data_IF_580229267378
#
_entry.id   IF_580229267378
#
_cell.length_a   1.000
_cell.length_b   1.000
_cell.length_c   1.000
_cell.angle_alpha   90.00
_cell.angle_beta   90.00
_cell.angle_gamma   90.00
#
_symmetry.space_group_name_H-M   'P 1'
#
loop_
_entity.id
_entity.type
_entity.pdbx_description
1 polymer ?
#
# COMPACT_ATOMS: atom_id res chain seq x y z
N UNK A 1 -10.17 -13.58 -11.26
CA UNK A 1 -10.06 -13.97 -9.97
C UNK A 1 -9.69 -13.31 -8.75
N UNK A 2 -10.08 -13.49 -7.90
CA UNK A 2 -10.05 -13.01 -6.49
C UNK A 2 -8.56 -13.08 -6.04
N UNK A 3 -7.68 -11.80 -5.47
CA UNK A 3 -6.60 -11.75 -5.47
C UNK A 3 -6.25 -11.93 -3.74
N UNK A 4 -7.70 -11.08 -3.06
CA UNK A 4 -7.74 -11.04 -2.00
C UNK A 4 -9.28 -10.52 -1.40
N UNK A 5 -9.70 -11.73 -0.38
CA UNK A 5 -11.40 -11.58 0.08
C UNK A 5 -11.26 -11.33 1.33
N UNK A 6 -12.09 -10.36 1.68
CA UNK A 6 -12.72 -10.25 3.09
C UNK A 6 -14.10 -10.27 3.13
N UNK A 7 -14.35 -10.89 3.74
CA UNK A 7 -15.94 -11.81 4.28
C UNK A 7 -15.92 -11.28 5.64
N UNK A 8 -17.28 -10.33 5.92
CA UNK A 8 -17.68 -10.00 7.36
C UNK A 8 -16.93 -9.65 8.30
N UNK A 9 -15.87 -8.92 7.90
CA UNK A 9 -14.49 -8.89 8.89
C UNK A 9 -15.08 -7.48 9.51
N UNK A 10 -14.86 -7.68 10.91
CA UNK A 10 -15.10 -6.82 12.06
C UNK A 10 -14.17 -6.58 13.12
N UNK A 11 -13.98 -5.29 13.58
CA UNK A 11 -12.99 -4.80 14.04
C UNK A 11 -13.45 -3.67 15.46
N UNK A 12 -13.29 -3.79 16.78
CA UNK A 12 -13.27 -2.82 17.59
C UNK A 12 -12.56 -2.62 18.77
N UNK A 13 -12.44 -1.44 19.36
CA UNK A 13 -11.24 -0.74 20.27
C UNK A 13 -11.99 -0.43 21.52
N UNK A 14 -11.76 -1.37 22.35
CA UNK A 14 -12.90 -0.78 23.50
C UNK A 14 -14.40 -0.52 23.18
N UNK A 15 -15.11 0.21 23.36
CA UNK A 15 -16.40 0.78 23.25
C UNK A 15 -16.61 0.83 21.66
N UNK A 16 -15.38 0.83 21.06
CA UNK A 16 -15.23 1.99 19.16
C UNK A 16 -15.64 0.67 18.38
N UNK A 17 -16.76 0.59 17.31
CA UNK A 17 -17.14 -0.71 16.25
C UNK A 17 -15.81 0.06 14.82
N UNK A 18 -14.58 0.26 14.79
CA UNK A 18 -14.16 0.73 13.83
C UNK A 18 -14.42 -0.35 12.44
N UNK A 19 -14.60 -1.06 12.72
CA UNK A 19 -15.25 -2.08 11.04
C UNK A 19 -16.27 -3.12 11.59
N UNK A 20 -17.25 -2.72 10.59
CA UNK A 20 -18.74 -3.57 11.15
C UNK A 20 -18.41 -5.01 9.59
N UNK A 21 -18.93 -5.69 9.92
CA UNK A 21 -19.08 -6.58 8.57
C UNK A 21 -18.71 -6.45 7.26
N UNK A 22 -17.31 -6.43 7.21
CA UNK A 22 -16.67 -5.28 6.13
C UNK A 22 -16.45 -6.38 5.12
N UNK A 23 -17.08 -6.48 3.78
CA UNK A 23 -16.94 -7.13 3.03
C UNK A 23 -16.39 -6.79 1.46
N UNK A 24 -15.79 -7.00 0.96
CA UNK A 24 -15.00 -6.44 -0.55
C UNK A 24 -14.13 -7.78 -1.35
N UNK A 25 -13.69 -8.18 -2.39
CA UNK A 25 -13.09 -8.46 -3.06
C UNK A 25 -12.18 -7.72 -3.78
N UNK A 26 -10.48 -8.09 -3.60
CA UNK A 26 -9.95 -7.47 -5.19
C UNK A 26 -9.66 -8.39 -5.77
N UNK A 27 -9.58 -8.13 -7.02
CA UNK A 27 -8.94 -8.71 -8.23
C UNK A 27 -7.59 -8.84 -8.78
N UNK A 28 -7.23 -9.90 -8.99
CA UNK A 28 -5.80 -10.07 -9.29
C UNK A 28 -5.18 -9.08 -10.48
N UNK A 29 -3.99 -8.58 -10.24
CA UNK A 29 -3.68 -6.91 -11.46
C UNK A 29 -4.34 -6.18 -11.32
N UNK A 30 -5.53 -5.77 -10.60
CA UNK A 30 -6.24 -4.39 -10.83
C UNK A 30 -5.60 -3.57 -9.46
N UNK A 31 -6.11 -2.03 -10.00
CA UNK A 31 -5.86 -1.07 -9.14
C UNK A 31 -7.23 -0.69 -8.52
N UNK A 32 -7.45 -0.87 -7.08
CA UNK A 32 -8.59 -0.89 -6.50
C UNK A 32 -8.52 0.06 -5.55
N UNK A 33 -9.46 1.66 -5.38
CA UNK A 33 -9.51 2.48 -4.36
C UNK A 33 -10.12 2.10 -2.95
N UNK A 34 -9.67 2.22 -2.03
CA UNK A 34 -10.60 2.46 -0.69
C UNK A 34 -11.05 3.87 0.11
N UNK A 35 -11.57 4.72 -0.40
CA UNK A 35 -12.18 5.98 0.03
C UNK A 35 -12.78 6.06 1.53
N UNK A 36 -13.07 7.07 1.93
CA UNK A 36 -14.50 7.61 2.81
C UNK A 36 -13.79 8.69 3.65
N UNK A 37 -14.40 9.55 4.59
CA UNK A 37 -14.05 10.14 5.53
C UNK A 37 -13.11 10.08 6.65
N UNK A 38 -12.49 10.65 6.99
CA UNK A 38 -11.54 10.39 8.61
C UNK A 38 -12.34 9.52 9.67
N UNK A 39 -11.57 8.82 9.80
CA UNK A 39 -12.62 7.66 11.32
C UNK A 39 -13.13 7.00 10.94
N UNK A 40 -13.56 6.46 8.85
CA UNK A 40 -14.36 5.39 8.78
C UNK A 40 -13.85 4.39 8.72
N UNK A 41 -12.51 3.80 9.32
CA UNK A 41 -12.27 2.39 9.94
C UNK A 41 -11.32 1.98 8.43
N UNK A 42 -10.50 2.97 7.49
CA UNK A 42 -9.61 2.42 6.56
C UNK A 42 -8.95 2.24 7.10
N UNK A 43 -7.65 2.58 7.27
CA UNK A 43 -6.65 2.39 8.41
C UNK A 43 -6.59 0.75 9.13
N UNK A 44 -7.71 0.99 9.93
CA UNK A 44 -8.06 -0.46 10.69
C UNK A 44 -8.00 -1.43 9.26
N UNK A 45 -8.60 -1.39 8.47
CA UNK A 45 -8.87 -2.06 7.83
C UNK A 45 -7.72 -3.00 7.04
N UNK A 46 -6.84 -2.29 6.78
CA UNK A 46 -5.92 -1.97 6.45
C UNK A 46 -4.72 -2.98 7.26
N UNK A 47 -4.73 -2.43 8.40
CA UNK A 47 -4.03 -3.41 9.52
C UNK A 47 -4.28 -4.68 9.84
N UNK A 48 -5.50 -4.95 10.07
CA UNK A 48 -6.17 -6.17 9.75
C UNK A 48 -5.91 -7.33 8.42
N UNK A 49 -5.95 -6.73 7.37
CA UNK A 49 -5.37 -7.61 6.30
C UNK A 49 -4.08 -7.57 6.31
N UNK A 50 -2.97 -6.96 7.16
CA UNK A 50 -1.87 -7.07 7.22
C UNK A 50 -1.73 -8.01 8.33
N UNK A 51 -2.52 -8.04 9.15
CA UNK A 51 -2.04 -8.85 10.66
C UNK A 51 -1.55 -8.09 11.58
N UNK A 52 -1.85 -6.51 11.74
CA UNK A 52 -1.26 -5.79 12.49
C UNK A 52 -1.87 -6.07 13.75
N UNK A 53 -3.62 -5.64 13.11
CA UNK A 53 -4.42 -6.05 14.03
C UNK A 53 -5.29 -7.37 13.99
N UNK A 54 -5.56 -8.40 15.00
CA UNK A 54 -5.88 -9.05 14.83
C UNK A 54 -7.80 -8.69 14.55
N UNK A 55 -8.25 -9.42 13.75
CA UNK A 55 -9.98 -9.62 14.00
C UNK A 55 -10.88 -9.72 14.88
N UNK A 56 -11.97 -9.37 15.18
CA UNK A 56 -12.88 -10.11 15.92
C UNK A 56 -13.62 -10.80 15.75
N UNK A 57 -14.14 -10.62 14.44
CA UNK A 57 -15.15 -11.51 13.35
C UNK A 57 -14.68 -11.64 11.91
N UNK A 58 -15.24 -12.58 11.35
CA UNK A 58 -15.47 -12.99 9.68
C UNK A 58 -13.77 -13.31 9.09
N UNK A 59 -13.52 -13.30 8.26
CA UNK A 59 -12.34 -14.22 7.93
C UNK A 59 -11.62 -13.03 6.52
N UNK A 60 -10.27 -13.08 6.17
CA UNK A 60 -9.54 -12.45 5.22
C UNK A 60 -8.35 -13.56 4.74
N UNK A 61 -8.78 -13.49 3.54
CA UNK A 61 -7.67 -14.77 2.68
C UNK A 61 -7.18 -13.85 1.56
N UNK A 62 -5.87 -14.60 1.44
CA UNK A 62 -5.16 -13.95 0.30
C UNK A 62 -4.41 -15.04 -0.56
N UNK A 63 -4.85 -14.83 -1.98
CA UNK A 63 -4.59 -16.39 -2.73
C UNK A 63 -5.01 -17.47 -2.56
N UNK A 64 -6.69 -17.46 -1.97
CA UNK A 64 -7.24 -18.12 -1.57
C UNK A 64 -6.60 -19.34 0.05
N UNK A 65 -5.42 -18.15 0.47
CA UNK A 65 -5.13 -19.02 2.09
C UNK A 65 -5.64 -18.10 3.19
N UNK A 66 -6.40 -18.53 3.98
CA UNK A 66 -6.69 -17.47 5.03
C UNK A 66 -5.33 -17.25 6.11
N UNK A 67 -5.39 -16.06 6.07
CA UNK A 67 -4.63 -15.26 6.51
C UNK A 67 -4.90 -14.25 8.05
N UNK A 68 -6.06 -14.56 8.07
CA UNK A 68 -6.66 -13.82 9.11
C UNK A 68 -6.11 -13.61 10.65
N UNK A 69 -5.46 -14.70 11.24
CA UNK A 69 -4.64 -15.12 11.91
C UNK A 69 -3.00 -15.01 11.94
N UNK A 70 -2.46 -14.73 10.55
CA UNK A 70 -1.30 -15.05 10.70
C UNK A 70 -0.44 -13.85 11.15
N UNK A 71 0.48 -13.45 11.32
CA UNK A 71 1.46 -12.31 11.76
C UNK A 71 2.05 -11.71 10.59
N UNK A 72 2.14 -10.75 10.83
CA UNK A 72 2.93 -9.54 9.58
C UNK A 72 3.96 -10.22 8.82
N UNK A 73 5.26 -10.77 9.29
CA UNK A 73 6.15 -11.42 8.64
C UNK A 73 5.51 -12.64 7.75
N UNK A 74 4.80 -13.49 8.45
CA UNK A 74 4.37 -14.62 7.31
C UNK A 74 3.59 -13.89 6.30
N UNK A 75 2.42 -12.99 6.42
CA UNK A 75 1.33 -12.75 5.09
C UNK A 75 2.77 -11.78 4.97
N UNK A 76 3.82 -10.87 4.82
CA UNK A 76 4.71 -10.35 4.16
C UNK A 76 5.15 -11.27 3.00
N UNK A 77 5.50 -12.40 3.76
CA UNK A 77 6.08 -14.03 3.01
C UNK A 77 5.58 -14.35 2.04
N UNK A 78 4.00 -14.37 2.17
CA UNK A 78 3.09 -15.12 1.42
C UNK A 78 3.05 -13.80 -0.42
N UNK A 79 3.82 -12.27 -0.13
CA UNK A 79 3.91 -11.45 -1.10
C UNK A 79 2.28 -10.50 -1.09
N UNK A 80 2.03 -10.37 0.17
CA UNK A 80 1.04 -9.24 0.60
C UNK A 80 1.73 -8.35 1.18
N UNK A 81 2.29 -6.85 0.82
CA UNK A 81 3.14 -5.94 1.45
C UNK A 81 2.17 -4.96 1.29
N UNK A 82 2.48 -4.16 2.64
CA UNK A 82 1.84 -2.68 2.88
C UNK A 82 3.13 -1.14 2.94
N UNK A 83 2.78 -0.05 2.35
CA UNK A 83 3.70 1.16 2.71
C UNK A 83 3.35 1.72 3.93
N UNK A 84 4.03 2.31 4.62
CA UNK A 84 3.16 2.85 5.59
C UNK A 84 3.04 4.38 5.70
N UNK A 85 2.10 4.57 5.78
CA UNK A 85 1.73 6.33 5.91
C UNK A 85 2.97 7.59 6.35
N UNK A 86 4.25 6.98 7.13
CA UNK A 86 4.69 7.57 7.58
C UNK A 86 6.14 6.85 6.81
N UNK A 87 7.08 7.48 5.79
CA UNK A 87 7.94 6.90 5.07
C UNK A 87 8.69 6.35 6.00
N UNK A 88 9.41 4.83 6.15
CA UNK A 88 10.18 4.32 6.34
C UNK A 88 11.54 4.25 5.71
N UNK A 89 12.39 5.06 5.74
CA UNK A 89 13.97 5.34 5.05
C UNK A 89 14.76 4.72 6.12
N UNK A 90 15.79 4.05 5.84
CA UNK A 90 17.05 4.51 7.06
C UNK A 90 17.79 6.05 6.36
N UNK A 91 17.47 6.82 6.55
CA UNK A 91 17.89 8.78 6.32
C UNK A 91 19.22 8.56 6.40
N UNK A 92 20.50 7.97 7.42
CA UNK A 92 21.53 7.71 7.30
C UNK A 92 22.29 7.04 6.18
N UNK A 93 21.93 6.41 5.83
CA UNK A 93 22.40 5.19 4.41
C UNK A 93 21.97 5.83 3.45
N UNK A 94 22.29 5.61 2.31
CA UNK A 94 22.14 5.75 0.51
C UNK A 94 21.21 5.34 0.48
N UNK A 95 20.23 5.29 -1.26
CA UNK A 95 19.12 4.58 -1.56
C UNK A 95 20.07 3.19 -2.20
N UNK A 96 20.32 3.16 -2.34
CA UNK A 96 20.96 1.53 -2.53
C UNK A 96 21.20 0.75 -1.27
N UNK A 97 22.10 1.16 -0.65
CA UNK A 97 21.87 0.20 1.07
C UNK A 97 20.08 0.65 1.37
N UNK A 98 19.69 1.32 1.41
CA UNK A 98 17.98 1.43 1.68
C UNK A 98 17.66 0.20 1.16
N UNK A 99 17.42 -0.17 -0.43
CA UNK A 99 16.89 -1.06 -1.47
C UNK A 99 17.32 -2.28 -0.81
N UNK A 100 18.97 -2.63 -0.65
CA UNK A 100 19.39 -4.17 -0.06
C UNK A 100 19.52 -4.25 1.68
N UNK A 101 18.78 -3.47 2.29
CA UNK A 101 18.26 -3.78 3.89
C UNK A 101 16.50 -4.29 3.31
N UNK A 102 15.72 -3.86 2.38
CA UNK A 102 14.76 -4.01 2.54
C UNK A 102 14.26 -5.41 2.14
N UNK A 103 15.29 -6.34 1.67
CA UNK A 103 15.19 -7.40 0.68
C UNK A 103 14.74 -8.90 1.99
N UNK A 104 13.93 -9.32 1.49
CA UNK A 104 13.40 -10.47 2.43
C UNK A 104 14.62 -11.65 2.91
N UNK A 105 15.64 -11.60 2.64
CA UNK A 105 16.99 -12.31 2.83
C UNK A 105 18.05 -11.67 3.84
N UNK A 106 18.17 -10.74 4.18
CA UNK A 106 18.43 -9.67 5.31
C UNK A 106 18.49 -10.21 6.58
N UNK A 107 17.70 -11.35 6.91
CA UNK A 107 17.33 -11.64 8.18
C UNK A 107 18.76 -12.52 9.30
N UNK A 108 19.82 -12.22 8.35
CA UNK A 108 20.90 -13.13 8.99
C UNK A 108 21.83 -12.50 9.07
N UNK A 109 22.49 -11.43 10.51
CA UNK A 109 23.39 -10.81 10.71
C UNK A 109 23.71 -9.42 10.11
N UNK A 110 23.08 -8.22 10.17
CA UNK A 110 23.89 -6.77 9.63
C UNK A 110 25.19 -6.94 9.61
N UNK A 111 25.71 -7.44 9.98
CA UNK A 111 27.26 -7.14 9.85
C UNK A 111 28.06 -8.32 9.04
N UNK A 112 27.33 -9.18 8.38
CA UNK A 112 27.57 -10.40 6.98
C UNK A 112 26.74 -9.68 5.46
N UNK A 113 26.20 -8.57 5.77
CA UNK A 113 25.11 -7.84 4.64
C UNK A 113 26.12 -7.23 3.74
N UNK A 114 27.11 -6.40 4.76
CA UNK A 114 28.24 -6.04 3.78
C UNK A 114 29.77 -6.57 3.31
N UNK A 115 29.93 -7.86 3.52
CA UNK A 115 31.24 -8.43 3.15
C UNK A 115 30.96 -9.07 1.94
N UNK A 116 29.64 -9.68 1.48
CA UNK A 116 29.22 -9.95 0.19
C UNK A 116 28.22 -9.88 -0.39
N UNK A 117 27.73 -8.59 -0.98
CA UNK A 117 26.55 -8.07 -1.30
C UNK A 117 26.09 -9.08 -2.34
N UNK A 118 25.41 -10.35 -3.35
CA UNK A 118 25.34 -11.02 -4.55
C UNK A 118 25.15 -9.79 -5.45
N UNK A 119 25.90 -9.62 -6.40
CA UNK A 119 26.14 -8.48 -8.05
C UNK A 119 24.50 -8.53 -7.97
N UNK A 120 23.74 -9.35 -8.46
CA UNK A 120 22.81 -9.39 -8.74
C UNK A 120 21.66 -9.19 -8.19
N UNK A 121 21.71 -8.76 -6.92
CA UNK A 121 20.83 -8.11 -5.87
C UNK A 121 21.12 -6.41 -6.36
N UNK A 122 22.57 -5.80 -6.13
CA UNK A 122 22.74 -4.61 -6.58
C UNK A 122 21.82 -4.46 -7.56
N UNK A 123 22.70 -4.98 -9.11
CA UNK A 123 21.66 -4.26 -10.27
C UNK A 123 20.38 -4.65 -10.12
N UNK A 124 19.65 -5.53 -9.62
CA UNK A 124 18.29 -5.23 -9.13
C UNK A 124 17.46 -4.10 -8.32
N UNK A 125 18.54 -3.71 -7.45
CA UNK A 125 18.16 -2.54 -6.07
C UNK A 125 18.15 -1.22 -8.19
N UNK A 126 19.40 -1.16 -8.52
CA UNK A 126 19.84 -0.13 -9.34
C UNK A 126 18.80 -0.33 -10.30
N UNK A 127 18.09 -0.85 -10.76
CA UNK A 127 17.04 -1.07 -11.96
C UNK A 127 15.79 -0.49 -11.58
N UNK A 128 15.77 -1.04 -10.00
CA UNK A 128 14.50 -0.35 -9.40
C UNK A 128 14.53 1.05 -9.24
N UNK A 129 15.89 1.45 -8.61
CA UNK A 129 15.85 2.79 -8.69
C UNK A 129 15.82 3.98 -10.15
N UNK A 130 16.19 2.96 -11.15
CA UNK A 130 15.92 3.40 -12.66
C UNK A 130 14.16 3.26 -13.09
N UNK A 131 13.48 2.99 -12.66
CA UNK A 131 12.31 2.51 -12.67
C UNK A 131 11.71 3.61 -11.94
N UNK A 132 11.82 4.22 -10.71
CA UNK A 132 11.34 5.16 -9.97
C UNK A 132 11.78 6.66 -10.28
N UNK A 133 12.95 6.67 -10.94
CA UNK A 133 13.94 8.23 -11.29
C UNK A 133 14.60 8.41 -10.49
N UNK A 134 15.17 7.60 -9.76
CA UNK A 134 16.22 7.96 -8.68
C UNK A 134 17.87 7.40 -9.00
N UNK A 135 17.77 6.70 -9.65
CA UNK A 135 19.11 6.13 -10.64
C UNK A 135 20.27 7.08 -10.18
N UNK A 136 20.10 8.15 -10.99
CA UNK A 136 21.62 9.50 -10.36
C UNK A 136 21.35 9.95 -9.14
N UNK A 137 20.13 9.44 -8.23
CA UNK A 137 20.73 9.62 -6.62
C UNK A 137 21.27 8.43 -6.05
N UNK A 138 20.88 7.34 -6.72
CA UNK A 138 21.41 5.96 -5.76
C UNK A 138 22.41 5.82 -4.25
N UNK A 139 23.28 7.11 -4.71
CA UNK A 139 24.60 7.03 -3.93
C UNK A 139 24.23 8.50 -2.29
N UNK A 140 23.25 8.99 -3.33
CA UNK A 140 22.59 9.95 -2.03
C UNK A 140 21.98 9.48 -0.48
N UNK A 141 22.19 10.31 0.75
CA UNK A 141 21.63 9.47 1.66
C UNK A 141 20.57 10.29 1.50
N UNK A 142 19.69 8.95 1.95
CA UNK A 142 18.16 9.19 1.67
C UNK A 142 17.23 9.84 2.36
N UNK A 143 18.03 10.46 3.86
CA UNK A 143 17.58 11.77 4.31
C UNK A 143 17.37 13.13 3.95
N UNK A 144 18.47 12.81 2.49
CA UNK A 144 18.63 14.17 1.66
C UNK A 144 17.67 14.47 0.52
N UNK A 145 16.84 13.47 0.32
CA UNK A 145 16.19 13.23 -0.80
C UNK A 145 15.26 13.73 -0.20
N UNK A 146 14.13 14.58 -1.03
CA UNK A 146 13.16 15.55 -1.12
C UNK A 146 11.34 14.65 -0.55
N UNK A 147 10.63 14.58 0.19
CA UNK A 147 9.97 13.91 0.87
C UNK A 147 9.12 13.18 -0.23
N UNK A 148 8.94 13.71 -2.09
CA UNK A 148 8.23 12.71 -3.04
C UNK A 148 9.15 12.07 -3.11
N UNK A 149 10.70 11.97 -3.28
CA UNK A 149 11.37 11.34 -3.79
C UNK A 149 11.84 10.08 -2.53
N UNK A 150 11.62 10.41 -1.28
CA UNK A 150 11.45 9.15 0.25
C UNK A 150 10.28 8.31 -0.54
N UNK A 151 8.93 8.81 -0.76
CA UNK A 151 8.24 8.26 -1.24
C UNK A 151 8.09 7.03 -2.35
N UNK A 152 9.12 7.64 -3.27
CA UNK A 152 9.67 6.72 -4.67
C UNK A 152 10.19 5.51 -4.16
N UNK A 153 11.27 6.46 -3.35
CA UNK A 153 11.99 5.17 -2.70
C UNK A 153 11.78 3.93 -1.82
N UNK A 154 10.72 4.41 -1.02
CA UNK A 154 9.70 3.28 -0.64
C UNK A 154 9.11 2.20 -1.73
N UNK A 155 8.37 3.13 -2.63
CA UNK A 155 7.80 2.02 -3.76
C UNK A 155 8.92 1.45 -4.05
N UNK A 156 10.43 1.80 -4.13
CA UNK A 156 10.85 1.12 -4.54
C UNK A 156 11.86 -0.49 -4.10
N UNK A 157 11.64 0.28 -2.30
CA UNK A 157 12.12 -0.99 -1.58
C UNK A 157 11.12 -1.81 -1.54
N UNK A 158 9.71 -1.31 -1.63
CA UNK A 158 8.71 -2.50 -1.53
C UNK A 158 9.18 -3.19 -2.84
N UNK A 159 9.41 -3.05 -3.90
CA UNK A 159 9.34 -3.72 -5.35
C UNK A 159 10.73 -4.71 -4.92
N UNK A 160 11.60 -4.52 -4.46
CA UNK A 160 12.76 -5.67 -3.92
C UNK A 160 12.15 -7.08 -3.65
N UNK A 161 10.58 -7.19 -3.21
CA UNK A 161 10.55 -8.53 -2.44
C UNK A 161 9.43 -8.96 -3.18
N UNK A 162 9.64 -8.46 -4.56
CA UNK A 162 8.66 -9.03 -5.63
C UNK A 162 6.82 -9.08 -5.35
N UNK A 163 6.32 -8.18 -4.79
CA UNK A 163 5.34 -8.56 -4.30
C UNK A 163 4.08 -8.90 -5.33
N UNK A 164 3.06 -9.42 -4.57
CA UNK A 164 2.22 -9.78 -5.60
C UNK A 164 0.83 -8.85 -5.23
N UNK A 165 0.63 -8.34 -4.08
CA UNK A 165 -0.33 -7.25 -3.96
C UNK A 165 0.83 -5.96 -2.91
N UNK A 166 0.18 -5.19 -2.91
CA UNK A 166 0.94 -3.55 -2.05
C UNK A 166 -0.86 -2.87 -1.66
N UNK A 167 -0.57 -2.63 -0.60
CA UNK A 167 -1.38 -1.94 0.51
C UNK A 167 -1.12 -0.60 0.26
N UNK A 168 -1.32 0.23 -0.51
CA UNK A 168 -0.75 1.73 -0.15
C UNK A 168 -1.47 2.88 0.58
N UNK A 169 -0.65 2.87 1.61
CA UNK A 169 -1.54 4.16 2.41
C UNK A 169 -0.96 5.91 1.96
N UNK A 170 -1.90 6.56 1.40
CA UNK A 170 -1.79 8.08 1.07
C UNK A 170 -0.44 8.09 0.12
N UNK A 171 -0.08 7.42 -0.70
CA UNK A 171 0.93 7.85 -1.38
C UNK A 171 1.38 9.03 -2.29
N UNK A 172 0.26 9.92 -1.83
CA UNK A 172 0.15 10.93 -2.46
C UNK A 172 0.45 12.08 -1.85
N UNK A 173 -0.08 11.84 0.04
CA UNK A 173 -0.11 12.89 1.40
C UNK A 173 1.63 13.56 0.98
N UNK A 174 0.96 14.91 1.57
CA UNK A 174 2.15 15.80 1.75
C UNK A 174 3.00 15.91 0.58
N UNK A 175 2.69 15.81 -0.68
CA UNK A 175 3.94 15.85 -1.92
C UNK A 175 2.77 17.03 -2.41
N UNK A 176 4.18 17.77 -3.36
CA UNK A 176 3.69 19.00 -3.98
C UNK A 176 3.23 18.35 -5.66
N UNK A 177 1.58 19.16 -5.43
CA UNK A 177 0.38 18.89 -6.63
C UNK A 177 1.29 18.63 -7.82
N UNK A 178 2.54 19.44 -8.27
CA UNK A 178 3.52 19.29 -9.48
C UNK A 178 3.52 17.88 -9.58
N UNK A 179 4.38 17.09 -8.59
CA UNK A 179 4.82 15.90 -8.79
C UNK A 179 4.27 14.38 -8.67
N UNK A 180 2.39 15.09 -7.96
CA UNK A 180 1.54 13.98 -7.96
C UNK A 180 1.45 12.96 -9.33
N UNK A 181 1.17 13.67 -10.21
CA UNK A 181 0.67 13.00 -11.73
C UNK A 181 1.78 12.31 -11.56
N UNK A 182 3.64 12.25 -11.77
CA UNK A 182 4.86 11.45 -11.46
C UNK A 182 4.35 10.20 -10.71
N UNK A 183 3.75 10.27 -9.65
CA UNK A 183 3.50 9.33 -8.73
C UNK A 183 2.63 8.29 -9.20
N UNK A 184 1.27 8.93 -9.84
CA UNK A 184 0.44 8.42 -10.23
C UNK A 184 1.09 7.35 -11.45
N UNK A 185 1.56 7.93 -12.80
CA UNK A 185 2.28 7.40 -13.57
C UNK A 185 3.17 6.10 -13.27
N UNK A 186 3.75 6.41 -11.95
CA UNK A 186 4.77 4.87 -11.85
C UNK A 186 4.04 3.96 -10.73
N UNK A 187 2.65 4.06 -10.54
CA UNK A 187 1.85 3.31 -9.83
C UNK A 187 1.32 2.40 -10.96
N UNK A 188 0.41 3.10 -11.42
CA UNK A 188 -0.13 2.67 -13.05
C UNK A 188 0.97 1.45 -13.76
N UNK A 189 2.98 1.94 -13.68
CA UNK A 189 3.47 1.44 -14.08
C UNK A 189 3.85 0.04 -13.24
N UNK A 190 3.58 0.48 -11.94
CA UNK A 190 4.11 -0.55 -10.92
C UNK A 190 2.85 -2.09 -11.40
N UNK A 191 1.71 -1.47 -11.60
CA UNK A 191 0.76 -2.40 -11.52
C UNK A 191 0.95 -3.07 -13.16
N UNK A 192 1.11 -2.62 -14.14
CA UNK A 192 0.74 -3.04 -15.61
C UNK A 192 2.26 -3.94 -15.96
N UNK A 193 3.88 -3.26 -15.84
CA UNK A 193 5.00 -3.93 -16.39
C UNK A 193 5.36 -5.22 -15.07
N UNK A 194 4.87 -5.01 -14.07
CA UNK A 194 5.42 -5.99 -12.64
C UNK A 194 3.54 -6.86 -12.32
N UNK A 195 2.58 -6.46 -13.30
CA UNK A 195 1.43 -7.11 -12.69
C UNK A 195 1.14 -6.98 -11.21
N UNK A 196 1.61 -6.25 -10.66
CA UNK A 196 0.81 -6.19 -8.79
C UNK A 196 0.12 -5.46 -9.10
N UNK A 197 -0.94 -6.36 -7.98
CA UNK A 197 -2.12 -5.60 -7.64
C UNK A 197 -1.78 -4.32 -6.57
N UNK A 198 -2.46 -3.18 -6.63
CA UNK A 198 -2.87 -2.23 -5.82
C UNK A 198 -3.92 -2.13 -4.86
N UNK A 199 -4.14 -2.00 -3.78
CA UNK A 199 -5.18 -1.69 -2.90
C UNK A 199 -4.86 0.06 -2.41
N UNK A 200 -5.59 1.13 -2.56
CA UNK A 200 -4.77 2.50 -2.26
C UNK A 200 -6.02 2.97 -1.20
N UNK A 201 -5.64 3.52 -0.17
CA UNK A 201 -6.47 4.42 0.42
C UNK A 201 -5.88 5.77 -0.23
N UNK A 202 -6.64 6.16 -0.41
CA UNK A 202 -6.60 7.98 -0.90
C UNK A 202 -7.68 9.16 -0.43
N UNK A 203 -7.25 10.24 0.26
CA UNK A 203 -7.69 11.00 0.43
C UNK A 203 -8.36 12.38 -1.18
N UNK A 204 -7.24 12.27 -1.67
CA UNK A 204 -7.33 13.25 -2.84
C UNK A 204 -8.26 12.10 -4.19
N UNK A 205 -9.64 13.35 -4.05
CA UNK A 205 -10.16 12.47 -4.92
C UNK A 205 -9.87 12.16 -6.55
N UNK A 206 -9.53 13.32 -6.62
CA UNK A 206 -8.61 13.62 -8.14
C UNK A 206 -7.35 12.26 -8.21
N UNK A 207 -6.78 11.76 -7.49
CA UNK A 207 -5.69 10.89 -7.55
C UNK A 207 -6.44 9.56 -7.51
N UNK A 208 -7.44 9.02 -6.77
CA UNK A 208 -7.82 7.76 -6.58
C UNK A 208 -9.26 7.66 -7.92
N UNK A 209 -9.66 8.61 -8.52
CA UNK A 209 -10.37 8.64 -9.81
C UNK A 209 -9.25 8.44 -11.33
N UNK A 210 -8.29 8.76 -10.87
CA UNK A 210 -6.81 8.43 -12.17
C UNK A 210 -6.79 6.93 -11.61
N UNK A 211 -6.24 6.57 -10.92
CA UNK A 211 -5.30 5.69 -10.49
C UNK A 211 -6.60 4.08 -10.64
N UNK A 212 -7.73 4.10 -10.03
CA UNK A 212 -8.18 3.00 -9.22
C UNK A 212 -8.97 2.90 -10.93
N UNK A 213 -9.88 1.34 -11.05
CA UNK A 213 -10.68 0.66 -11.80
C UNK A 213 -11.84 -0.08 -10.93
N UNK A 214 -11.71 -0.15 -9.73
CA UNK A 214 -12.90 0.13 -8.71
C UNK A 214 -12.51 0.38 -7.67
N UNK A 215 -14.13 0.95 -6.57
CA UNK A 215 -13.44 1.71 -5.34
C UNK A 215 -14.29 1.07 -4.74
N UNK A 216 -13.86 1.19 -3.37
CA UNK A 216 -14.90 0.84 -2.56
C UNK A 216 -14.60 1.98 -1.42
N UNK A 217 -15.92 2.50 -0.71
CA UNK A 217 -16.02 3.34 0.19
C UNK A 217 -16.95 3.47 1.21
N UNK A 218 -15.87 3.56 2.78
CA UNK A 218 -16.21 2.93 4.10
C UNK A 218 -16.73 4.32 4.48
N UNK A 219 -17.95 4.80 5.18
CA UNK A 219 -18.76 5.28 5.98
C UNK A 219 -18.76 4.58 7.37
N UNK A 220 -18.40 5.43 8.91
CA UNK A 220 -18.96 4.77 10.32
C UNK A 220 -18.69 3.19 10.18
N UNK A 221 -17.29 2.95 9.79
CA UNK A 221 -16.83 1.69 10.08
C UNK A 221 -17.37 0.22 9.09
N UNK A 222 -18.12 1.04 8.07
CA UNK A 222 -18.96 -0.02 7.52
C UNK A 222 -19.36 -0.16 5.86
N UNK A 223 -19.37 -0.41 4.95
CA UNK A 223 -19.56 -0.04 3.82
C UNK A 223 -20.53 0.32 2.97
N UNK A 224 -20.19 1.55 2.42
CA UNK A 224 -21.15 2.67 2.18
C UNK A 224 -21.52 2.56 0.34
N UNK A 225 -20.55 1.98 -0.05
CA UNK A 225 -20.25 1.98 -2.13
C UNK A 225 -19.26 1.11 -2.14
N UNK A 226 -19.86 0.45 -3.17
CA UNK A 226 -18.76 -0.25 -4.25
C UNK A 226 -19.01 0.36 -5.63
N UNK A 227 -18.00 0.72 -6.12
CA UNK A 227 -18.40 0.80 -8.33
C UNK A 227 -16.93 1.10 -8.66
N UNK A 228 -17.14 1.39 -10.21
CA UNK A 228 -16.55 2.15 -10.88
C UNK A 228 -15.98 3.51 -10.68
N UNK A 229 -14.98 4.57 -10.74
CA UNK A 229 -14.73 6.22 -10.27
C UNK A 229 -15.95 6.17 -10.52
N UNK A 230 -17.03 5.97 -12.13
CA UNK A 230 -17.47 7.61 -12.07
C UNK A 230 -19.06 7.28 -11.53
N UNK A 231 -19.53 5.87 -11.03
CA UNK A 231 -20.37 5.47 -10.31
C UNK A 231 -20.36 6.00 -8.91
N UNK A 232 -18.94 5.79 -8.13
CA UNK A 232 -18.64 6.68 -6.94
C UNK A 232 -19.04 8.13 -6.97
N UNK A 233 -18.58 8.88 -7.89
CA UNK A 233 -18.59 10.35 -8.01
C UNK A 233 -19.78 10.76 -7.81
N UNK A 234 -20.77 9.94 -8.86
CA UNK A 234 -22.26 9.93 -8.55
C UNK A 234 -23.26 9.56 -7.50
N UNK A 235 -22.41 8.86 -6.59
CA UNK A 235 -23.45 8.25 -5.51
C UNK A 235 -24.04 9.57 -4.44
N UNK A 236 -24.91 9.93 -4.33
CA UNK A 236 -25.16 10.77 -3.91
C UNK A 236 -24.64 10.68 -2.09
N UNK A 237 -25.00 9.28 -1.55
CA UNK A 237 -24.60 8.49 -0.33
C UNK A 237 -22.67 8.90 -0.26
N UNK A 238 -21.96 8.58 -1.03
CA UNK A 238 -20.98 9.26 -1.31
C UNK A 238 -20.35 10.68 -0.85
N UNK A 239 -21.53 11.41 -1.34
CA UNK A 239 -20.96 12.98 -1.27
C UNK A 239 -21.30 13.23 -0.46
N UNK A 240 -22.58 12.94 0.29
CA UNK A 240 -23.17 13.64 1.35
C UNK A 240 -22.64 12.99 2.70
N UNK A 241 -21.81 11.27 2.95
CA UNK A 241 -20.84 11.34 3.73
C UNK A 241 -19.11 11.98 3.80
N UNK A 242 -18.99 12.75 2.69
CA UNK A 242 -17.73 13.96 2.90
C UNK A 242 -18.37 14.98 3.25
N UNK A 243 -19.52 15.48 2.68
CA UNK A 243 -19.82 17.17 3.18
C UNK A 243 -20.32 16.78 4.74
N UNK A 244 -21.20 15.34 5.08
CA UNK A 244 -21.32 15.81 6.39
C UNK A 244 -20.68 15.54 7.55
N UNK A 245 -19.46 15.34 7.18
CA UNK A 245 -18.05 15.09 8.00
C UNK A 245 -17.38 16.52 8.31
N UNK A 246 -17.77 17.62 7.98
CA UNK A 246 -17.31 18.58 8.41
C UNK A 246 -17.85 19.52 9.00
#
# INVERSE_FOLDING_TARGET
MSILEVSNVSKSFGGVKANVDISMNVEKGKIVGLIGPNGSGKTTLFNSIVGTYPIDNGSIKFNNKEVSELPVPVIAKLGLLRTFQQTRIYGKLNCVENMLISHKGSDESFMKIFSIIPKELTEKAENLLNFVGLYQKRNLRAGDLSFGQQKLLELAMALMNEPEMLLLDEPTAGINPTLINGIIDRLIKVNQDFGITLLVIEHNMRVIMQLAENIFCLAHGKMLANGSPDEIKSDKRVIDAYLGAQ
#
